data_IF_201774117609
#
_entry.id   IF_201774117609
#
_cell.length_a   1.000
_cell.length_b   1.000
_cell.length_c   1.000
_cell.angle_alpha   90.00
_cell.angle_beta   90.00
_cell.angle_gamma   90.00
#
_symmetry.space_group_name_H-M   'P 1'
#
loop_
_entity.id
_entity.type
_entity.pdbx_description
1 polymer ?
#
# COMPACT_ATOMS: atom_id res chain seq x y z
N UNK A 1 -20.92 11.00 12.90
CA UNK A 1 -21.06 10.25 13.87
C UNK A 1 -19.67 10.57 13.97
N UNK A 2 -19.25 9.83 15.38
CA UNK A 2 -17.73 10.08 16.47
C UNK A 2 -17.22 9.16 16.50
N UNK A 3 -16.17 8.33 15.19
CA UNK A 3 -15.79 7.13 15.30
C UNK A 3 -14.71 7.20 16.49
N UNK A 4 -14.83 6.09 17.11
CA UNK A 4 -13.93 5.97 18.69
C UNK A 4 -12.48 5.82 18.16
N UNK A 5 -11.80 5.99 19.38
CA UNK A 5 -10.35 5.76 19.14
C UNK A 5 -9.26 4.97 18.66
N UNK A 6 -10.22 3.92 18.88
CA UNK A 6 -9.27 2.10 18.70
C UNK A 6 -9.94 2.42 17.37
N UNK A 7 -11.58 2.35 16.65
CA UNK A 7 -11.26 2.30 15.18
C UNK A 7 -10.70 3.21 14.35
N UNK A 8 -10.32 4.64 14.89
CA UNK A 8 -9.32 6.03 14.07
C UNK A 8 -7.95 5.18 14.24
N UNK A 9 -7.42 4.63 15.15
CA UNK A 9 -6.12 4.17 15.00
C UNK A 9 -5.83 2.96 14.32
N UNK A 10 -7.04 1.84 14.40
CA UNK A 10 -6.73 0.97 12.96
C UNK A 10 -6.83 1.79 12.00
N UNK A 11 -7.84 1.93 11.37
CA UNK A 11 -8.12 2.56 9.66
C UNK A 11 -6.51 3.99 9.57
N UNK A 12 -6.19 4.16 10.41
CA UNK A 12 -4.23 4.90 10.26
C UNK A 12 -3.62 3.60 9.78
N UNK A 13 -3.43 2.56 10.82
CA UNK A 13 -2.56 1.52 10.94
C UNK A 13 -2.52 0.81 9.83
N UNK A 14 -4.36 1.01 8.82
CA UNK A 14 -4.09 0.62 7.30
C UNK A 14 -3.62 1.47 6.65
N UNK A 15 -3.53 2.49 6.46
CA UNK A 15 -3.06 3.86 5.78
C UNK A 15 -1.49 3.48 6.22
N UNK A 16 -0.85 3.78 7.10
CA UNK A 16 0.51 3.25 7.66
C UNK A 16 1.07 2.38 6.91
N UNK A 17 0.69 1.21 6.95
CA UNK A 17 1.24 0.15 5.68
C UNK A 17 0.80 0.27 4.66
N UNK A 18 -0.06 0.58 4.08
CA UNK A 18 -0.01 1.58 2.57
C UNK A 18 0.95 2.11 1.69
N UNK A 19 0.92 3.33 3.06
CA UNK A 19 1.83 4.22 2.81
C UNK A 19 3.41 3.46 2.80
N UNK A 20 3.82 2.50 3.61
CA UNK A 20 5.22 2.27 3.52
C UNK A 20 5.42 1.58 1.79
N UNK A 21 4.13 0.65 1.67
CA UNK A 21 4.32 0.06 0.67
C UNK A 21 4.59 0.86 -0.82
N UNK A 22 4.11 2.13 -1.43
CA UNK A 22 3.92 2.98 -1.96
C UNK A 22 5.39 3.83 -1.80
N UNK A 23 6.10 3.96 -0.34
CA UNK A 23 7.24 4.60 -0.13
C UNK A 23 8.39 3.39 -1.04
N UNK A 24 8.19 2.22 -0.10
CA UNK A 24 9.48 1.40 -0.70
C UNK A 24 9.20 1.00 -2.39
N UNK A 25 7.73 1.01 -3.13
CA UNK A 25 7.98 0.96 -4.83
C UNK A 25 8.80 2.09 -4.79
N UNK A 26 8.60 3.32 -4.78
CA UNK A 26 9.25 4.68 -5.51
C UNK A 26 10.36 4.85 -5.05
N UNK A 27 10.74 4.17 -4.13
CA UNK A 27 12.13 3.79 -3.99
C UNK A 27 12.99 3.06 -5.20
N UNK A 28 12.39 2.26 -5.70
CA UNK A 28 12.54 1.48 -6.56
C UNK A 28 11.95 1.74 -7.96
N UNK A 29 11.27 2.93 -8.52
CA UNK A 29 10.64 3.16 -9.67
C UNK A 29 11.81 3.29 -10.77
N UNK A 30 12.07 2.80 -11.74
CA UNK A 30 12.51 3.32 -12.79
C UNK A 30 11.46 2.73 -13.94
N UNK A 31 11.65 3.82 -15.32
CA UNK A 31 10.87 3.72 -16.78
C UNK A 31 10.91 2.45 -17.12
N UNK A 32 11.82 1.40 -17.03
CA UNK A 32 12.06 0.48 -17.42
C UNK A 32 10.65 -1.04 -16.78
N UNK A 33 10.45 -0.51 -15.47
CA UNK A 33 9.66 -1.26 -14.23
C UNK A 33 8.40 -0.84 -14.97
N UNK A 34 7.87 0.15 -14.67
CA UNK A 34 6.88 0.75 -15.18
C UNK A 34 6.06 0.20 -16.88
N UNK A 35 7.12 0.25 -17.52
CA UNK A 35 6.88 -0.29 -19.15
C UNK A 35 6.51 -1.56 -19.01
N UNK A 36 7.06 -2.95 -17.93
CA UNK A 36 6.86 -3.99 -17.79
C UNK A 36 5.41 -4.23 -16.93
N UNK A 37 5.71 -3.49 -16.18
CA UNK A 37 3.95 -3.21 -15.09
C UNK A 37 3.06 -3.05 -16.06
N UNK A 38 3.08 -2.05 -17.29
CA UNK A 38 1.91 -2.17 -17.88
C UNK A 38 1.70 -2.91 -18.63
N UNK A 39 2.76 -3.43 -18.98
CA UNK A 39 2.37 -4.88 -20.49
C UNK A 39 1.90 -5.84 -19.78
N UNK A 40 2.17 -6.15 -18.01
CA UNK A 40 1.27 -7.00 -17.54
C UNK A 40 0.07 -6.32 -17.18
N UNK A 41 -0.33 -5.61 -16.61
CA UNK A 41 -1.58 -5.01 -16.66
C UNK A 41 -2.38 -5.06 -17.67
N UNK A 42 -1.86 -4.54 -18.97
CA UNK A 42 -2.46 -4.39 -20.31
C UNK A 42 -3.17 -5.86 -20.82
N UNK A 43 -2.30 -7.36 -20.14
CA UNK A 43 -2.08 -8.30 -20.47
C UNK A 43 -3.58 -8.90 -19.92
N UNK A 44 -3.63 -8.54 -18.59
CA UNK A 44 -4.80 -9.16 -17.67
C UNK A 44 -5.74 -8.50 -17.88
N UNK A 45 -6.15 -7.15 -18.28
CA UNK A 45 -7.03 -6.35 -18.88
C UNK A 45 -7.45 -6.96 -20.05
N UNK A 46 -6.54 -7.41 -21.31
CA UNK A 46 -6.84 -8.05 -22.07
C UNK A 46 -8.00 -9.85 -21.77
N UNK A 47 -7.45 -10.53 -21.07
CA UNK A 47 -7.80 -11.32 -20.36
C UNK A 47 -9.09 -11.45 -20.15
N UNK A 48 -9.43 -10.34 -19.12
CA UNK A 48 -10.59 -9.33 -18.43
C UNK A 48 -11.59 -9.55 -19.83
N UNK A 49 -11.62 -8.80 -21.26
CA UNK A 49 -11.88 -8.69 -21.99
C UNK A 49 -12.40 -9.96 -22.20
N UNK A 50 -11.97 -10.55 -22.64
CA UNK A 50 -11.87 -12.17 -23.52
C UNK A 50 -12.92 -12.99 -22.42
N UNK A 51 -12.84 -13.17 -21.04
CA UNK A 51 -13.77 -13.33 -20.32
C UNK A 51 -14.97 -12.84 -19.67
N UNK A 52 -15.42 -11.53 -20.61
CA UNK A 52 -16.36 -10.73 -20.46
C UNK A 52 -16.49 -10.53 -18.76
N UNK A 53 -15.37 -10.31 -17.70
CA UNK A 53 -15.19 -9.58 -16.95
C UNK A 53 -15.47 -8.01 -16.92
N UNK A 54 -16.44 -7.72 -15.84
CA UNK A 54 -16.55 -6.39 -15.93
C UNK A 54 -16.30 -5.49 -14.48
N UNK A 55 -15.92 -4.47 -14.35
CA UNK A 55 -16.29 -3.82 -13.01
C UNK A 55 -15.37 -4.58 -11.57
N UNK A 56 -16.19 -4.86 -10.39
CA UNK A 56 -15.61 -5.72 -9.29
C UNK A 56 -15.29 -6.78 -9.49
N UNK A 57 -15.88 -7.79 -10.40
CA UNK A 57 -15.34 -8.86 -10.81
C UNK A 57 -14.16 -8.97 -11.75
N UNK A 58 -14.25 -8.06 -12.42
CA UNK A 58 -12.85 -7.89 -13.10
C UNK A 58 -11.60 -7.41 -12.32
N UNK A 59 -12.15 -6.73 -11.44
CA UNK A 59 -10.84 -6.05 -10.48
C UNK A 59 -10.55 -7.48 -9.52
N UNK A 60 -11.66 -8.11 -9.33
CA UNK A 60 -11.11 -9.42 -8.93
C UNK A 60 -10.33 -10.63 -9.41
N UNK A 61 -10.78 -10.88 -10.31
CA UNK A 61 -10.06 -11.60 -11.40
C UNK A 61 -8.55 -11.43 -11.79
N UNK A 62 -8.40 -9.95 -11.68
CA UNK A 62 -7.41 -9.58 -12.41
C UNK A 62 -6.42 -9.58 -11.05
N UNK A 63 -6.51 -9.42 -9.73
CA UNK A 63 -5.71 -9.61 -8.48
C UNK A 63 -5.66 -11.07 -7.99
N UNK A 64 -6.19 -12.03 -8.38
CA UNK A 64 -6.12 -13.48 -8.45
C UNK A 64 -5.03 -13.56 -9.65
N UNK A 65 -5.23 -13.30 -10.80
CA UNK A 65 -4.32 -13.69 -11.65
C UNK A 65 -3.23 -13.01 -11.15
N UNK A 66 -2.59 -11.57 -11.14
CA UNK A 66 -1.72 -10.88 -10.35
C UNK A 66 -0.68 -12.02 -9.23
N UNK A 67 -1.88 -12.61 -8.40
CA UNK A 67 -1.41 -13.14 -7.03
C UNK A 67 -0.84 -14.33 -7.60
N UNK A 68 -1.41 -15.53 -8.37
CA UNK A 68 -0.94 -16.55 -8.98
C UNK A 68 0.00 -15.97 -9.74
N UNK A 69 0.13 -15.58 -10.42
CA UNK A 69 1.47 -14.69 -11.21
C UNK A 69 2.91 -14.18 -10.43
N UNK A 70 2.62 -13.77 -9.44
CA UNK A 70 3.45 -13.70 -8.78
C UNK A 70 4.16 -14.76 -7.99
N UNK A 71 3.42 -15.62 -7.26
CA UNK A 71 3.59 -17.23 -7.00
C UNK A 71 4.71 -18.02 -7.60
N UNK A 72 3.75 -17.80 -8.92
CA UNK A 72 4.39 -18.78 -9.95
C UNK A 72 5.94 -18.55 -10.33
N UNK A 73 6.09 -17.04 -10.60
CA UNK A 73 7.64 -16.20 -10.82
C UNK A 73 8.23 -16.64 -9.49
N UNK A 74 7.61 -16.44 -8.40
CA UNK A 74 8.50 -17.13 -7.41
C UNK A 74 9.47 -18.41 -7.34
N UNK A 75 8.27 -19.36 -7.40
CA UNK A 75 8.93 -20.99 -7.47
C UNK A 75 9.75 -20.83 -8.53
N UNK A 76 9.36 -20.32 -9.35
CA UNK A 76 10.66 -20.49 -10.62
C UNK A 76 12.09 -20.22 -10.78
N UNK A 77 11.81 -19.22 -9.37
CA UNK A 77 13.45 -18.58 -9.00
C UNK A 77 14.28 -19.34 -7.98
N UNK A 78 13.78 -20.29 -7.48
CA UNK A 78 14.31 -21.23 -5.94
C UNK A 78 14.01 -22.57 -6.23
N UNK A 79 14.54 -23.31 -7.28
CA UNK A 79 14.32 -24.39 -7.34
C UNK A 79 14.92 -25.62 -6.20
N UNK A 80 16.16 -25.35 -6.02
CA UNK A 80 17.01 -25.82 -5.17
C UNK A 80 16.20 -25.73 -4.09
N UNK A 81 15.77 -24.82 -3.50
CA UNK A 81 14.61 -24.61 -1.84
C UNK A 81 13.62 -24.92 -1.60
N UNK A 82 13.39 -26.54 -1.10
CA UNK A 82 12.34 -27.35 -0.70
C UNK A 82 11.76 -26.71 0.25
N UNK A 83 11.78 -25.58 1.03
CA UNK A 83 11.04 -25.18 1.85
C UNK A 83 10.15 -23.88 1.26
N UNK A 84 11.14 -23.07 0.32
CA UNK A 84 10.03 -22.37 -0.69
C UNK A 84 9.02 -22.76 -1.39
N UNK A 85 9.55 -23.63 -2.28
CA UNK A 85 8.36 -24.09 -2.96
C UNK A 85 7.20 -24.97 -2.33
N UNK A 86 7.45 -25.64 -1.29
CA UNK A 86 6.44 -25.97 -0.03
C UNK A 86 5.03 -25.11 0.32
N UNK A 87 5.81 -23.63 0.36
CA UNK A 87 5.40 -22.41 0.87
C UNK A 87 4.59 -21.93 -0.22
N UNK A 88 5.27 -21.44 -1.61
CA UNK A 88 4.84 -21.43 -2.64
C UNK A 88 3.44 -22.06 -2.76
N UNK A 89 3.20 -23.43 -2.90
CA UNK A 89 2.50 -24.47 -3.27
C UNK A 89 1.06 -24.54 -1.75
N UNK A 90 1.65 -24.30 -0.95
CA UNK A 90 0.43 -24.11 -0.10
C UNK A 90 -0.55 -22.76 -0.44
N UNK A 91 0.48 -21.34 -0.40
CA UNK A 91 -0.27 -20.08 -1.08
C UNK A 91 -0.73 -20.20 -2.34
N UNK A 92 -0.12 -21.36 -3.43
CA UNK A 92 -1.28 -21.18 -4.55
C UNK A 92 -2.61 -21.63 -4.15
N UNK A 93 -2.57 -22.55 -3.90
CA UNK A 93 -3.70 -23.81 -2.71
C UNK A 93 -4.53 -22.70 -2.37
N UNK A 94 -4.35 -21.73 -1.59
CA UNK A 94 -5.34 -20.87 -0.36
C UNK A 94 -5.72 -20.01 -2.41
N UNK A 95 -4.98 -19.45 -2.96
CA UNK A 95 -5.45 -18.39 -3.75
C UNK A 95 -6.04 -19.30 -4.70
N UNK A 96 -6.07 -20.66 -5.18
CA UNK A 96 -7.01 -21.15 -6.16
C UNK A 96 -8.32 -21.62 -5.46
N UNK A 97 -8.56 -21.73 -4.15
CA UNK A 97 -9.50 -22.29 -3.10
C UNK A 97 -10.69 -20.59 -3.31
N UNK A 98 -9.69 -19.17 -2.62
CA UNK A 98 -10.38 -17.96 -3.02
C UNK A 98 -10.99 -17.91 -4.19
N UNK A 99 -10.28 -18.11 -5.63
CA UNK A 99 -10.74 -17.70 -7.10
C UNK A 99 -11.79 -18.82 -7.02
N UNK A 100 -11.88 -19.84 -6.65
CA UNK A 100 -13.60 -21.08 -6.56
C UNK A 100 -15.00 -20.18 -5.96
N UNK A 101 -14.23 -19.90 -4.73
CA UNK A 101 -14.89 -19.46 -3.87
C UNK A 101 -15.37 -17.76 -4.09
N UNK A 102 -14.83 -17.31 -4.98
CA UNK A 102 -15.57 -16.02 -5.97
C UNK A 102 -16.31 -16.54 -6.69
N UNK A 103 -16.75 -17.90 -7.39
CA UNK A 103 -17.32 -18.18 -8.63
C UNK A 103 -17.28 -18.45 -9.98
N UNK A 104 -15.30 -18.19 -10.21
CA UNK A 104 -14.51 -18.39 -10.99
C UNK A 104 -14.32 -19.80 -11.62
N UNK A 105 -13.94 -20.11 -12.83
CA UNK A 105 -13.89 -21.52 -13.26
C UNK A 105 -12.46 -22.14 -12.92
N UNK A 106 -12.02 -23.03 -12.10
CA UNK A 106 -10.88 -23.05 -11.88
C UNK A 106 -9.68 -23.17 -13.37
N UNK A 107 -10.29 -23.97 -14.40
CA UNK A 107 -10.01 -24.62 -15.62
C UNK A 107 -9.80 -22.89 -16.02
N UNK A 108 -10.78 -22.20 -16.29
CA UNK A 108 -10.04 -21.07 -17.10
C UNK A 108 -9.31 -20.26 -16.59
N UNK A 109 -9.09 -19.90 -14.63
CA UNK A 109 -8.38 -19.22 -14.48
C UNK A 109 -6.46 -19.97 -14.46
N UNK A 110 -6.42 -21.22 -14.47
CA UNK A 110 -5.37 -21.95 -14.64
C UNK A 110 -4.85 -21.94 -16.28
N UNK A 111 -5.83 -21.85 -17.18
CA UNK A 111 -5.39 -21.35 -18.50
C UNK A 111 -5.23 -20.09 -18.78
N UNK A 112 -5.58 -19.24 -18.03
CA UNK A 112 -5.55 -17.50 -18.28
C UNK A 112 -4.19 -17.71 -17.47
N UNK A 113 -4.15 -17.99 -16.47
CA UNK A 113 -2.70 -17.52 -15.63
C UNK A 113 -1.20 -18.29 -16.43
N UNK A 114 -1.66 -19.70 -17.03
CA UNK A 114 -0.47 -20.27 -18.13
C UNK A 114 -0.56 -19.18 -18.94
N UNK A 115 -1.63 -18.48 -19.51
CA UNK A 115 -1.12 -17.73 -20.98
C UNK A 115 0.11 -16.63 -20.38
N UNK A 116 -0.40 -15.87 -19.17
CA UNK A 116 0.45 -14.94 -18.77
C UNK A 116 1.89 -15.88 -18.43
N UNK A 117 1.98 -16.65 -17.95
CA UNK A 117 3.68 -17.57 -17.83
C UNK A 117 4.25 -17.68 -18.93
N UNK A 118 3.50 -18.04 -19.72
CA UNK A 118 4.32 -18.38 -21.17
C UNK A 118 4.58 -16.81 -22.20
N UNK A 119 3.83 -16.14 -21.68
CA UNK A 119 3.57 -15.07 -22.68
C UNK A 119 4.94 -14.07 -22.02
N UNK A 120 5.36 -14.18 -20.51
CA UNK A 120 6.52 -13.39 -19.77
C UNK A 120 7.02 -13.94 -18.98
N UNK A 121 7.59 -15.38 -20.04
CA UNK A 121 8.62 -16.71 -19.66
C UNK A 121 10.14 -15.80 -19.14
N UNK A 122 10.04 -15.27 -20.03
CA UNK A 122 11.58 -14.29 -20.13
C UNK A 122 11.81 -12.92 -19.18
N UNK A 123 10.75 -12.40 -18.88
CA UNK A 123 10.59 -11.77 -18.02
C UNK A 123 11.73 -11.93 -16.77
N UNK A 124 12.72 -10.74 -16.21
CA UNK A 124 13.72 -10.85 -15.32
C UNK A 124 12.73 -10.82 -13.74
N UNK A 125 12.80 -11.75 -13.51
CA UNK A 125 12.49 -12.56 -11.84
C UNK A 125 12.52 -11.64 -10.81
N UNK A 126 12.88 -10.10 -11.04
CA UNK A 126 13.46 -9.96 -10.05
C UNK A 126 11.70 -8.64 -10.29
N UNK A 127 11.28 -8.29 -11.12
CA UNK A 127 9.86 -7.72 -11.85
C UNK A 127 8.67 -8.71 -10.78
N UNK A 128 8.84 -10.36 -10.87
CA UNK A 128 7.68 -10.78 -10.45
C UNK A 128 7.74 -10.98 -8.86
N UNK A 129 8.90 -10.12 -7.75
CA UNK A 129 9.16 -9.85 -6.54
C UNK A 129 7.80 -8.89 -6.47
N UNK A 130 6.91 -9.14 -5.39
CA UNK A 130 5.94 -7.77 -5.01
C UNK A 130 5.18 -7.67 -6.34
N UNK A 131 4.76 -8.25 -7.01
CA UNK A 131 4.39 -7.86 -8.53
C UNK A 131 2.74 -7.01 -8.23
N UNK A 132 2.17 -7.96 -7.39
CA UNK A 132 0.69 -7.55 -7.01
C UNK A 132 0.82 -5.85 -6.38
N UNK A 133 1.67 -5.66 -5.77
CA UNK A 133 2.01 -4.34 -5.09
C UNK A 133 2.32 -3.30 -5.99
N UNK A 134 3.55 -3.74 -6.59
CA UNK A 134 3.99 -2.42 -7.66
C UNK A 134 3.07 -2.26 -9.01
N UNK A 135 2.16 -3.44 -8.75
CA UNK A 135 1.07 -3.39 -10.67
C UNK A 135 -0.31 -2.04 -10.17
N UNK A 136 0.00 -2.00 -8.47
CA UNK A 136 -1.41 -1.65 -8.16
C UNK A 136 -0.56 0.21 -7.77
N UNK A 137 0.48 0.03 -7.53
CA UNK A 137 1.29 1.32 -6.99
C UNK A 137 1.04 2.10 -8.98
N UNK A 138 1.84 1.50 -9.69
CA UNK A 138 1.75 1.71 -11.11
C UNK A 138 0.24 2.68 -11.67
N UNK A 139 -0.19 1.53 -11.58
CA UNK A 139 -1.86 1.53 -11.78
C UNK A 139 -2.79 2.64 -11.86
N UNK A 140 -2.05 2.88 -10.43
CA UNK A 140 -3.21 4.45 -9.45
C UNK A 140 -2.20 5.61 -8.79
N UNK A 141 -0.78 5.63 -9.09
CA UNK A 141 0.32 6.17 -8.50
C UNK A 141 -0.13 6.74 -7.13
N UNK A 142 0.56 5.28 -6.48
CA UNK A 142 0.31 5.40 -4.86
C UNK A 142 -1.30 5.26 -4.14
N UNK A 143 -1.22 4.00 -3.51
CA UNK A 143 -2.44 3.40 -3.42
C UNK A 143 -3.32 3.90 -2.32
N UNK A 144 -2.40 4.56 -1.23
CA UNK A 144 -2.66 5.53 -0.06
C UNK A 144 -3.31 6.49 -0.10
N UNK A 145 -3.60 7.28 -1.17
CA UNK A 145 -3.77 8.28 -1.55
C UNK A 145 -5.56 7.93 -1.65
N UNK A 146 -5.84 6.93 -2.50
CA UNK A 146 -7.12 6.16 -3.23
C UNK A 146 -7.52 5.97 -1.65
N UNK A 147 -7.46 5.01 -0.81
CA UNK A 147 -7.68 4.48 0.00
C UNK A 147 -7.92 6.43 1.27
N UNK A 148 -7.16 6.84 1.30
CA UNK A 148 -7.77 8.04 2.25
C UNK A 148 -8.49 8.78 2.08
N UNK A 149 -8.71 8.69 0.34
CA UNK A 149 -10.16 9.69 -0.20
C UNK A 149 -11.20 9.02 -0.05
N UNK A 150 -11.11 7.79 -0.58
CA UNK A 150 -12.32 6.97 -0.10
C UNK A 150 -12.64 7.21 1.30
N UNK A 151 -12.31 6.97 2.47
CA UNK A 151 -12.43 6.87 3.99
C UNK A 151 -12.75 8.49 4.35
N UNK A 152 -12.40 9.73 3.67
CA UNK A 152 -12.88 10.51 3.64
C UNK A 152 -14.12 10.91 3.09
N UNK A 153 -14.54 10.44 1.89
CA UNK A 153 -15.40 10.51 0.93
C UNK A 153 -16.75 9.88 1.67
N UNK A 154 -16.63 8.73 2.53
CA UNK A 154 -17.68 8.24 3.59
C UNK A 154 -17.32 8.33 4.68
N UNK A 155 -16.88 9.53 4.98
CA UNK A 155 -17.42 10.08 6.18
C UNK A 155 -16.44 9.36 7.40
N UNK A 156 -16.09 8.74 7.19
CA UNK A 156 -14.97 7.94 8.36
C UNK A 156 -13.83 8.36 9.40
N UNK A 157 -13.25 9.46 7.89
CA UNK A 157 -12.10 9.84 8.93
C UNK A 157 -12.73 11.44 7.97
N UNK A 158 -12.15 12.55 9.35
CA UNK A 158 -12.55 13.93 9.03
C UNK A 158 -11.63 14.67 9.49
N UNK A 159 -11.20 15.72 8.24
CA UNK A 159 -10.12 16.46 8.14
C UNK A 159 -10.88 18.06 8.37
N UNK A 160 -10.42 18.75 8.62
CA UNK A 160 -10.72 19.78 8.78
C UNK A 160 -10.66 20.98 7.48
N UNK A 161 -9.02 20.80 6.74
CA UNK A 161 -8.46 21.08 6.22
C UNK A 161 -8.72 20.56 4.46
N UNK A 162 -10.00 19.07 4.34
CA UNK A 162 -9.93 18.69 3.26
C UNK A 162 -11.24 19.34 2.89
N UNK A 163 -11.30 19.99 1.26
CA UNK A 163 -12.63 20.66 1.11
C UNK A 163 -13.39 19.52 0.54
N UNK A 164 -12.66 18.17 0.65
CA UNK A 164 -13.24 17.25 -0.40
C UNK A 164 -12.97 17.29 -1.86
N UNK A 165 -13.12 16.68 -2.73
CA UNK A 165 -13.69 16.96 -3.99
C UNK A 165 -15.22 16.67 -3.79
N UNK A 166 -15.88 16.90 -2.54
CA UNK A 166 -17.21 16.22 -2.21
C UNK A 166 -18.13 16.97 -1.30
N UNK A 167 -17.03 17.99 -0.76
CA UNK A 167 -17.80 18.61 0.37
C UNK A 167 -18.47 19.80 0.47
N UNK A 168 -19.00 20.32 -0.67
CA UNK A 168 -19.83 21.62 -0.77
C UNK A 168 -20.84 21.72 -2.38
N UNK A 169 -20.99 21.16 -2.77
CA UNK A 169 -22.07 20.75 -3.81
C UNK A 169 -23.47 19.94 -3.56
N UNK A 170 -23.15 19.27 -3.16
CA UNK A 170 -24.21 18.31 -3.05
C UNK A 170 -25.67 18.75 -2.00
N UNK A 171 -25.48 19.80 -1.36
CA UNK A 171 -26.58 20.91 -1.00
C UNK A 171 -26.84 22.20 -1.86
N UNK A 172 -25.84 22.34 -2.78
CA UNK A 172 -26.45 23.57 -3.91
C UNK A 172 -26.48 22.97 -5.72
N UNK A 173 -26.08 21.88 -5.66
CA UNK A 173 -26.27 21.46 -7.27
C UNK A 173 -27.83 21.37 -7.76
N UNK A 174 -28.75 21.62 -7.05
CA UNK A 174 -30.25 22.01 -8.00
C UNK A 174 -30.72 23.38 -8.20
N UNK A 175 -29.29 24.13 -8.49
CA UNK A 175 -29.13 25.53 -9.19
C UNK A 175 -28.04 25.66 -10.23
N UNK A 176 -28.49 25.59 -11.17
CA UNK A 176 -27.47 26.24 -12.57
C UNK A 176 -26.59 25.22 -12.91
N UNK A 177 -26.57 24.51 -13.90
CA UNK A 177 -26.33 23.11 -14.60
C UNK A 177 -24.83 23.90 -15.50
N UNK A 178 -23.61 23.83 -14.49
CA UNK A 178 -22.51 23.44 -15.31
C UNK A 178 -21.56 22.50 -15.00
N UNK A 179 -21.05 21.26 -16.08
CA UNK A 179 -21.00 20.02 -16.27
C UNK A 179 -19.35 20.10 -15.24
N UNK A 180 -19.74 19.97 -13.87
CA UNK A 180 -18.17 19.39 -12.96
C UNK A 180 -18.85 18.33 -12.61
N UNK A 181 -19.54 18.06 -12.28
CA UNK A 181 -20.57 16.52 -11.81
C UNK A 181 -19.71 15.56 -12.09
N UNK A 182 -18.66 15.44 -13.71
CA UNK A 182 -18.39 13.74 -13.82
C UNK A 182 -16.91 13.75 -13.58
N UNK A 183 -16.23 14.42 -13.10
CA UNK A 183 -14.78 14.48 -12.76
C UNK A 183 -15.15 14.09 -11.36
N UNK A 184 -15.67 14.55 -10.72
CA UNK A 184 -16.05 14.28 -9.49
C UNK A 184 -16.46 12.90 -8.67
N UNK A 185 -17.71 12.34 -9.86
CA UNK A 185 -17.69 10.94 -9.59
C UNK A 185 -16.93 10.09 -10.05
N UNK A 186 -16.17 10.56 -11.04
CA UNK A 186 -14.81 9.46 -11.43
C UNK A 186 -13.35 9.66 -10.59
N UNK A 187 -13.60 10.70 -9.60
CA UNK A 187 -12.43 10.31 -8.43
C UNK A 187 -13.15 9.53 -7.38
N UNK A 188 -14.33 9.51 -7.13
CA UNK A 188 -15.28 8.54 -6.18
C UNK A 188 -15.04 6.97 -6.61
N UNK A 189 -15.47 7.08 -7.90
CA UNK A 189 -15.45 5.47 -8.59
C UNK A 189 -14.03 5.10 -8.16
N UNK A 190 -13.21 5.87 -8.78
CA UNK A 190 -12.15 5.42 -8.81
C UNK A 190 -10.65 5.43 -7.16
N UNK A 191 -11.53 6.02 -6.15
CA UNK A 191 -11.38 5.76 -5.12
C UNK A 191 -11.77 4.68 -4.13
N UNK A 192 -13.38 4.38 -4.69
CA UNK A 192 -13.54 2.68 -3.95
C UNK A 192 -13.17 1.85 -5.38
N UNK A 193 -12.49 1.73 -6.17
CA UNK A 193 -11.75 0.86 -6.64
C UNK A 193 -10.19 0.90 -6.15
N UNK A 194 -9.92 1.68 -6.31
CA UNK A 194 -8.64 1.67 -5.14
C UNK A 194 -8.83 0.72 -4.12
N UNK A 195 -9.88 1.84 -3.13
CA UNK A 195 -9.92 1.25 -1.99
C UNK A 195 -9.89 -0.78 -1.80
N UNK A 196 -10.87 -1.08 -2.47
CA UNK A 196 -11.28 -2.36 -2.86
C UNK A 196 -10.06 -3.35 -3.24
N UNK A 197 -9.13 -2.80 -4.11
CA UNK A 197 -7.75 -3.83 -4.18
C UNK A 197 -6.47 -3.30 -3.70
N UNK A 198 -6.74 -2.32 -3.25
CA UNK A 198 -5.48 -1.96 -1.78
C UNK A 198 -6.02 -3.46 -0.47
N UNK A 199 -7.11 -3.08 -0.51
CA UNK A 199 -7.35 -4.27 0.71
C UNK A 199 -7.39 -5.46 0.07
N UNK A 200 -8.13 -6.17 -0.94
CA UNK A 200 -7.56 -7.37 -1.94
C UNK A 200 -5.87 -7.35 -1.41
N UNK A 201 -5.10 -6.53 -1.72
CA UNK A 201 -3.62 -6.98 -1.68
C UNK A 201 -3.27 -7.22 -0.38
N UNK A 202 -3.50 -6.35 0.80
CA UNK A 202 -3.89 -6.70 2.23
C UNK A 202 -3.96 -8.18 2.91
N UNK A 203 -4.89 -8.14 2.08
CA UNK A 203 -5.61 -9.80 2.76
C UNK A 203 -4.75 -10.66 1.70
N UNK A 204 -3.78 -10.63 0.58
CA UNK A 204 -3.47 -11.36 0.11
C UNK A 204 -1.70 -11.06 0.62
N UNK A 205 -1.47 -10.36 1.52
CA UNK A 205 -0.01 -10.32 2.03
C UNK A 205 -0.12 -10.84 3.30
N UNK A 206 -1.31 -10.90 4.24
CA UNK A 206 -1.42 -11.73 4.86
C UNK A 206 -1.50 -13.23 5.14
N UNK A 207 -2.03 -13.67 4.10
CA UNK A 207 -1.94 -15.00 3.74
C UNK A 207 -0.07 -15.03 3.20
N UNK A 208 0.16 -14.14 2.98
CA UNK A 208 1.65 -14.77 2.77
C UNK A 208 2.25 -14.73 4.07
N UNK A 209 2.31 -13.69 4.59
CA UNK A 209 2.72 -13.76 6.19
C UNK A 209 2.72 -14.98 7.26
N UNK A 210 1.02 -15.24 7.33
CA UNK A 210 0.45 -16.14 8.03
C UNK A 210 1.56 -17.83 7.75
N UNK A 211 1.51 -17.88 6.18
CA UNK A 211 2.34 -19.34 5.66
C UNK A 211 3.94 -19.25 6.57
N UNK A 212 4.70 -18.02 6.23
CA UNK A 212 6.10 -17.60 6.37
C UNK A 212 6.00 -17.78 8.08
N UNK A 213 5.20 -17.16 9.01
CA UNK A 213 5.12 -17.47 10.56
C UNK A 213 4.91 -19.25 11.21
N UNK A 214 3.93 -19.84 10.22
CA UNK A 214 3.65 -21.01 10.54
C UNK A 214 4.71 -22.19 9.74
N UNK A 215 5.92 -21.41 8.94
CA UNK A 215 7.47 -22.48 8.77
C UNK A 215 8.20 -21.95 9.41
N UNK A 216 8.52 -20.56 10.04
CA UNK A 216 9.63 -19.93 10.43
C UNK A 216 10.27 -19.92 11.86
N UNK A 217 8.63 -19.49 12.45
CA UNK A 217 8.56 -19.35 13.93
C UNK A 217 8.87 -19.73 14.83
N UNK A 218 8.85 -21.57 14.67
CA UNK A 218 9.91 -22.35 15.26
C UNK A 218 11.12 -22.18 15.35
N UNK A 219 11.82 -21.56 14.27
CA UNK A 219 13.73 -21.03 14.46
C UNK A 219 13.27 -20.00 14.22
N UNK A 220 12.87 -19.15 14.96
CA UNK A 220 12.71 -17.81 15.85
C UNK A 220 13.38 -18.06 17.44
N UNK A 221 14.60 -18.01 17.64
CA UNK A 221 15.02 -18.11 18.59
C UNK A 221 14.99 -16.65 19.59
N UNK A 222 13.72 -16.14 20.13
CA UNK A 222 13.69 -14.70 21.09
C UNK A 222 14.62 -15.23 22.30
N UNK A 223 15.83 -14.03 22.48
CA UNK A 223 16.64 -14.05 23.81
C UNK A 223 16.36 -12.11 24.37
N UNK A 224 15.97 -12.85 25.69
CA UNK A 224 16.40 -11.25 26.30
C UNK A 224 17.04 -11.36 26.89
N UNK A 225 18.13 -10.01 26.37
CA UNK A 225 19.19 -9.55 26.71
C UNK A 225 19.04 -8.18 27.60
N UNK A 226 19.15 -8.38 28.89
CA UNK A 226 19.03 -7.47 30.14
C UNK A 226 20.30 -6.41 30.00
N UNK A 227 21.08 -6.64 29.18
CA UNK A 227 22.52 -5.46 28.48
C UNK A 227 22.01 -4.68 27.80
N UNK A 228 20.91 -5.08 27.01
CA UNK A 228 20.39 -3.94 26.10
C UNK A 228 19.54 -2.52 27.24
N UNK A 229 19.30 -1.94 25.81
CA UNK A 229 18.72 -0.31 26.91
C UNK A 229 17.16 -0.68 26.40
N UNK A 230 16.79 -0.25 27.43
CA UNK A 230 15.20 0.14 27.65
C UNK A 230 14.27 -0.34 26.52
N UNK A 231 14.40 1.17 25.35
CA UNK A 231 13.63 1.02 24.53
C UNK A 231 13.80 -0.31 23.12
N UNK A 232 14.61 -0.91 22.73
CA UNK A 232 15.11 -2.00 22.64
C UNK A 232 14.38 -3.13 23.23
N UNK A 233 14.37 -2.98 24.40
CA UNK A 233 13.36 -4.36 25.06
C UNK A 233 12.11 -4.32 25.05
N UNK A 234 11.45 -3.04 25.18
CA UNK A 234 10.27 -2.51 24.61
C UNK A 234 10.13 -2.99 23.27
N UNK A 235 10.60 -2.49 21.99
CA UNK A 235 10.60 -3.24 20.47
C UNK A 235 10.45 -4.32 20.48
N UNK A 236 11.47 -4.85 21.76
CA UNK A 236 11.47 -7.04 21.53
C UNK A 236 9.94 -7.16 21.85
N UNK A 237 9.44 -6.63 22.78
CA UNK A 237 8.43 -6.79 23.30
C UNK A 237 7.25 -6.46 23.04
N UNK A 238 7.29 -5.93 21.74
CA UNK A 238 6.57 -5.14 21.17
C UNK A 238 5.85 -6.46 19.83
N UNK A 239 7.21 -6.40 19.75
CA UNK A 239 7.30 -7.24 18.12
C UNK A 239 6.95 -8.87 18.62
N UNK A 240 7.14 -9.14 19.39
CA UNK A 240 6.58 -10.73 20.61
C UNK A 240 5.45 -10.61 20.28
N UNK A 241 4.57 -9.33 20.81
CA UNK A 241 3.06 -9.40 21.32
C UNK A 241 2.61 -9.46 19.73
N UNK A 242 2.99 -9.07 19.01
CA UNK A 242 2.67 -8.89 17.79
C UNK A 242 2.14 -9.94 16.78
N UNK A 243 3.63 -10.77 16.60
CA UNK A 243 3.92 -12.33 16.47
C UNK A 243 2.85 -13.29 17.02
N UNK A 244 2.56 -12.95 18.43
CA UNK A 244 2.04 -13.93 19.00
C UNK A 244 0.30 -13.59 19.14
N UNK A 245 -0.06 -12.55 18.49
CA UNK A 245 -1.67 -12.11 17.50
C UNK A 245 -1.47 -13.10 16.72
N UNK A 246 -0.62 -12.62 15.97
CA UNK A 246 -1.01 -12.79 14.43
C UNK A 246 -0.88 -14.70 14.17
N UNK A 247 -0.24 -15.39 15.31
CA UNK A 247 -0.42 -17.00 15.09
C UNK A 247 -1.46 -17.17 15.59
N UNK A 248 -2.10 -16.42 16.90
CA UNK A 248 -3.74 -17.04 17.41
C UNK A 248 -4.29 -16.47 16.16
N UNK A 249 -4.20 -15.70 15.29
CA UNK A 249 -4.80 -15.94 14.16
C UNK A 249 -5.23 -16.71 12.88
N UNK A 250 -4.39 -17.25 12.92
CA UNK A 250 -4.11 -18.00 11.48
C UNK A 250 -4.54 -19.04 11.73
N UNK A 251 -5.41 -19.17 10.47
CA UNK A 251 -6.67 -20.22 10.26
C UNK A 251 -7.74 -19.92 10.72
N UNK A 252 -7.73 -18.93 12.01
CA UNK A 252 -8.96 -18.32 11.41
C UNK A 252 -9.74 -17.54 10.74
N UNK A 253 -11.17 -18.13 10.29
CA UNK A 253 -11.61 -17.35 8.88
C UNK A 253 -12.08 -16.04 9.74
N UNK A 254 -12.09 -15.26 8.55
CA UNK A 254 -12.60 -14.05 8.66
C UNK A 254 -13.43 -13.21 7.36
N UNK A 255 -14.21 -12.48 6.70
CA UNK A 255 -14.98 -12.57 5.94
C UNK A 255 -14.37 -11.08 5.10
N UNK A 256 -13.72 -12.30 4.13
CA UNK A 256 -13.06 -11.33 2.67
C UNK A 256 -13.68 -9.85 2.76
N UNK A 257 -12.84 -8.98 1.93
CA UNK A 257 -13.34 -7.83 1.14
C UNK A 257 -14.19 -8.13 -0.07
N UNK A 258 -14.44 -9.00 -0.81
CA UNK A 258 -15.06 -9.46 -1.87
C UNK A 258 -16.01 -10.15 -1.43
N UNK A 259 -16.38 -10.55 0.04
CA UNK A 259 -17.95 -10.94 0.33
C UNK A 259 -18.27 -9.99 1.29
N UNK A 260 -17.78 -8.52 1.60
CA UNK A 260 -18.50 -7.43 2.65
C UNK A 260 -19.31 -6.67 1.80
N UNK A 261 -20.10 -5.87 2.08
CA UNK A 261 -21.20 -4.88 2.14
C UNK A 261 -21.28 -4.08 2.78
N UNK A 262 -20.47 -2.48 2.10
CA UNK A 262 -19.68 -1.70 2.93
C UNK A 262 -20.86 -0.51 2.93
N UNK A 263 -21.94 -0.78 2.95
CA UNK A 263 -23.25 0.01 3.10
C UNK A 263 -23.40 0.13 4.92
N UNK A 264 -22.97 -1.11 5.23
CA UNK A 264 -23.05 -1.23 6.88
C UNK A 264 -21.56 -1.08 7.85
N UNK A 265 -21.78 0.44 8.13
CA UNK A 265 -20.28 0.81 9.29
C UNK A 265 -19.62 -0.48 9.69
N UNK A 266 -20.81 -1.14 10.47
CA UNK A 266 -20.26 -2.12 11.44
C UNK A 266 -19.53 -3.26 10.25
N UNK A 267 -19.87 -3.54 9.76
CA UNK A 267 -19.22 -5.00 8.76
C UNK A 267 -18.00 -3.87 8.23
N UNK A 268 -17.79 -3.28 8.16
CA UNK A 268 -16.49 -1.85 7.37
C UNK A 268 -15.19 -2.38 8.86
N UNK A 269 -15.87 -2.06 10.03
CA UNK A 269 -14.94 -1.91 11.19
C UNK A 269 -14.48 -3.36 11.70
N UNK A 270 -15.56 -3.82 11.47
CA UNK A 270 -15.48 -5.75 11.84
C UNK A 270 -13.93 -6.11 10.88
N UNK A 271 -14.32 -5.69 9.41
CA UNK A 271 -13.27 -6.03 8.44
C UNK A 271 -11.68 -5.44 8.80
N UNK A 272 -11.84 -4.42 9.52
CA UNK A 272 -10.69 -3.42 9.69
C UNK A 272 -9.86 -4.17 10.28
N UNK A 273 -10.97 -4.18 11.76
CA UNK A 273 -10.21 -4.66 12.70
C UNK A 273 -9.70 -5.87 12.77
N UNK A 274 -10.34 -6.99 11.95
CA UNK A 274 -9.56 -8.56 11.09
C UNK A 274 -8.28 -8.18 10.75
N UNK A 275 -8.23 -7.60 9.76
CA UNK A 275 -7.59 -7.40 8.70
C UNK A 275 -6.29 -6.81 9.79
N UNK A 276 -6.21 -5.57 10.28
CA UNK A 276 -5.31 -4.87 11.55
C UNK A 276 -4.60 -6.52 12.33
N UNK A 277 -4.95 -6.48 12.90
CA UNK A 277 -4.98 -7.83 13.54
C UNK A 277 -4.18 -8.79 13.21
N UNK A 278 -4.36 -9.20 11.69
CA UNK A 278 -3.45 -10.24 11.12
C UNK A 278 -2.54 -9.54 10.33
N UNK A 279 -2.12 -8.46 9.79
CA UNK A 279 -1.17 -7.68 9.26
C UNK A 279 -0.12 -7.68 9.83
N UNK A 280 0.14 -7.28 10.90
CA UNK A 280 1.41 -7.48 12.14
C UNK A 280 2.17 -5.82 11.95
N UNK A 281 1.49 -5.23 10.96
CA UNK A 281 2.01 -3.82 10.62
C UNK A 281 2.20 -3.21 12.07
N UNK A 282 3.24 -2.72 12.54
CA UNK A 282 3.80 -1.96 13.47
C UNK A 282 3.65 -0.67 12.90
N UNK A 283 3.22 0.76 13.27
CA UNK A 283 2.95 1.85 12.59
C UNK A 283 4.61 2.45 12.33
N UNK A 284 4.82 3.07 11.75
CA UNK A 284 6.41 3.47 10.98
C UNK A 284 6.14 5.10 11.16
N UNK A 285 5.05 5.75 10.02
CA UNK A 285 4.99 6.77 9.10
C UNK A 285 4.45 7.75 10.34
N UNK A 286 3.31 8.15 10.72
CA UNK A 286 2.54 8.89 11.47
C UNK A 286 1.53 8.12 12.34
N UNK A 287 1.55 9.19 13.54
CA UNK A 287 0.41 8.79 14.66
C UNK A 287 -1.02 9.06 14.34
N UNK A 288 -1.66 9.96 13.49
CA UNK A 288 -2.40 10.96 13.38
C UNK A 288 -2.67 11.28 11.78
N UNK A 289 -3.57 11.72 11.38
CA UNK A 289 -4.56 11.37 10.37
C UNK A 289 -3.79 13.23 9.83
N UNK A 290 -3.17 14.31 10.27
CA UNK A 290 -2.56 15.12 9.79
C UNK A 290 -1.01 14.87 9.52
N UNK A 291 -0.55 13.72 10.28
CA UNK A 291 0.74 13.58 9.88
C UNK A 291 0.98 12.58 8.75
N UNK A 292 -0.80 11.82 8.52
CA UNK A 292 -1.01 10.78 7.29
C UNK A 292 -0.81 11.38 5.93
N UNK A 293 -1.67 13.25 6.00
CA UNK A 293 -2.01 13.53 4.99
C UNK A 293 -0.35 14.07 4.75
N UNK A 294 0.72 14.56 5.39
CA UNK A 294 1.60 15.33 5.15
C UNK A 294 3.01 14.08 4.76
N UNK A 295 3.13 12.90 5.12
CA UNK A 295 3.79 11.77 4.57
C UNK A 295 3.14 11.39 3.19
N UNK A 296 2.03 11.26 2.95
CA UNK A 296 1.49 10.91 1.60
C UNK A 296 1.32 12.19 0.74
N UNK A 297 1.89 13.38 0.90
CA UNK A 297 1.62 14.69 0.44
C UNK A 297 3.40 14.86 0.13
N UNK A 298 3.92 14.27 0.74
CA UNK A 298 5.87 13.82 0.93
C UNK A 298 5.64 12.88 -0.78
N UNK A 299 5.42 12.03 -0.29
CA UNK A 299 5.66 11.08 -1.19
C UNK A 299 5.09 11.54 -2.98
N UNK A 300 4.13 12.37 -2.88
CA UNK A 300 4.43 13.18 -4.41
C UNK A 300 5.74 14.25 -4.74
N UNK A 301 6.42 14.46 -3.88
CA UNK A 301 7.76 14.95 -4.46
C UNK A 301 8.34 13.79 -4.97
N UNK A 302 8.57 12.60 -4.43
CA UNK A 302 9.20 11.43 -5.16
C UNK A 302 8.57 11.62 -6.56
N UNK A 303 7.48 11.55 -6.74
CA UNK A 303 6.72 11.55 -7.81
C UNK A 303 7.08 12.65 -8.77
N UNK A 304 7.18 14.07 -8.47
CA UNK A 304 7.67 14.98 -8.99
C UNK A 304 9.15 14.77 -9.79
N UNK A 305 10.09 14.07 -8.64
CA UNK A 305 11.48 13.86 -9.58
C UNK A 305 11.64 13.05 -10.24
N UNK A 306 10.72 12.15 -10.64
CA UNK A 306 10.84 11.06 -11.15
C UNK A 306 9.79 12.10 -12.86
N UNK A 307 8.83 12.40 -13.05
CA UNK A 307 8.17 12.60 -13.88
C UNK A 307 8.52 14.46 -14.19
N UNK A 308 8.70 15.23 -13.47
CA UNK A 308 8.77 16.67 -13.83
C UNK A 308 10.18 17.27 -14.42
N UNK A 309 10.07 18.15 -15.55
CA UNK A 309 11.23 19.07 -15.89
C UNK A 309 11.95 19.69 -14.87
N UNK A 310 11.55 19.76 -13.74
CA UNK A 310 12.19 21.12 -12.74
C UNK A 310 13.21 20.51 -11.85
N UNK A 311 14.22 21.97 -11.78
CA UNK A 311 15.94 20.93 -11.24
C UNK A 311 15.38 21.29 -9.84
N UNK A 312 14.71 21.87 -9.29
CA UNK A 312 14.63 22.05 -7.84
C UNK A 312 13.27 21.55 -6.77
N UNK A 313 14.06 21.14 -5.58
CA UNK A 313 12.96 20.25 -5.03
C UNK A 313 11.98 21.21 -4.11
N UNK A 314 12.54 22.28 -3.38
CA UNK A 314 11.84 23.82 -2.99
C UNK A 314 12.54 25.11 -3.11
N UNK A 315 12.17 26.11 -3.23
CA UNK A 315 12.09 27.17 -3.30
C UNK A 315 11.46 28.01 -2.04
N UNK A 316 11.60 29.16 -1.58
CA UNK A 316 10.48 29.73 -0.90
C UNK A 316 10.39 31.13 -1.64
N UNK A 317 8.90 30.97 -1.59
CA UNK A 317 8.35 32.35 -2.49
C UNK A 317 8.98 33.30 -2.00
N UNK A 318 9.47 34.89 -3.66
CA UNK A 318 9.50 35.89 -3.13
C UNK A 318 8.47 36.70 -3.36
N UNK A 319 7.24 36.05 -3.60
CA UNK A 319 5.62 36.23 -3.97
C UNK A 319 4.94 35.21 -4.02
N UNK A 320 3.79 35.14 -2.88
CA UNK A 320 2.58 34.24 -2.79
C UNK A 320 1.83 34.14 -4.37
N UNK A 321 2.26 35.29 -5.34
CA UNK A 321 0.76 35.02 -6.08
C UNK A 321 1.10 34.75 -7.82
N UNK A 322 2.80 34.53 -7.75
CA UNK A 322 2.59 34.18 -9.66
C UNK A 322 2.95 32.70 -9.52
N UNK A 323 2.70 32.15 -10.19
CA UNK A 323 2.37 30.47 -10.71
C UNK A 323 2.82 30.84 -12.39
N UNK A 324 4.25 31.24 -12.01
CA UNK A 324 4.78 29.93 -13.50
C UNK A 324 5.17 29.16 -13.89
N UNK A 325 4.38 28.04 -14.42
CA UNK A 325 4.11 26.46 -13.81
C UNK A 325 5.49 26.09 -14.70
N UNK A 326 6.45 26.55 -15.13
CA UNK A 326 7.48 26.33 -15.68
C UNK A 326 8.44 26.52 -14.88
N UNK A 327 7.90 26.92 -13.44
CA UNK A 327 9.24 27.20 -12.25
C UNK A 327 8.99 26.70 -11.21
N UNK A 328 7.75 25.71 -11.00
CA UNK A 328 7.15 24.75 -10.38
C UNK A 328 8.77 24.01 -9.36
N UNK A 329 8.64 23.99 -8.28
CA UNK A 329 9.42 23.19 -7.71
C UNK A 329 8.81 21.78 -7.42
N UNK A 330 9.67 21.04 -7.38
CA UNK A 330 9.03 19.47 -6.69
C UNK A 330 8.08 19.59 -5.92
N UNK A 331 7.88 20.44 -4.82
CA UNK A 331 7.26 20.30 -3.66
C UNK A 331 5.87 21.15 -3.91
N UNK A 332 6.46 22.37 -5.11
CA UNK A 332 4.84 22.56 -5.67
C UNK A 332 4.34 22.08 -6.52
N UNK A 333 4.84 21.01 -7.42
CA UNK A 333 3.88 20.12 -8.31
C UNK A 333 3.11 19.44 -7.10
N UNK A 334 3.98 18.59 -6.41
CA UNK A 334 3.11 17.79 -4.97
C UNK A 334 1.91 18.44 -4.37
N UNK A 335 1.98 19.50 -3.56
CA UNK A 335 0.50 20.41 -3.81
C UNK A 335 -0.16 20.74 -5.08
N UNK A 336 0.22 20.65 -5.97
CA UNK A 336 -0.99 20.97 -7.26
C UNK A 336 -1.67 19.93 -7.34
N UNK A 337 -1.13 18.62 -7.11
CA UNK A 337 -1.37 17.04 -6.94
C UNK A 337 -2.47 17.05 -5.83
N UNK A 338 -2.06 17.45 -4.51
CA UNK A 338 -3.01 17.58 -3.74
C UNK A 338 -4.08 17.91 -3.47
N UNK A 339 -3.77 19.45 -4.08
CA UNK A 339 -5.16 20.11 -4.25
C UNK A 339 -6.11 19.75 -4.98
N UNK A 340 -5.95 18.86 -6.36
CA UNK A 340 -6.96 17.82 -7.01
C UNK A 340 -7.31 16.83 -6.89
N UNK A 341 -7.07 16.55 -5.21
CA UNK A 341 -7.27 15.52 -4.53
C UNK A 341 -8.42 16.26 -2.93
N UNK A 342 -8.85 17.82 -2.75
CA UNK A 342 -9.48 18.43 -2.42
C UNK A 342 -8.78 18.94 -0.95
N UNK A 343 -7.20 18.63 -0.94
CA UNK A 343 -6.55 19.37 -0.23
C UNK A 343 -5.67 20.58 -0.31
N UNK A 344 -6.15 21.54 0.39
CA UNK A 344 -5.82 23.06 0.41
C UNK A 344 -4.35 23.05 1.52
N UNK A 345 -2.92 22.95 1.08
CA UNK A 345 -2.12 23.61 1.56
C UNK A 345 -1.78 25.31 1.01
N UNK A 346 -1.64 26.20 2.13
CA UNK A 346 -0.95 27.33 1.74
C UNK A 346 0.14 27.73 1.35
N UNK A 347 1.35 26.59 1.66
CA UNK A 347 2.76 26.97 1.36
C UNK A 347 3.00 25.42 1.06
N UNK A 348 3.96 25.16 -0.15
CA UNK A 348 4.45 23.56 -0.26
C UNK A 348 5.71 23.35 0.76
N UNK A 349 5.77 24.50 1.58
CA UNK A 349 7.42 24.35 2.66
C UNK A 349 6.57 23.33 3.38
N UNK A 350 5.16 23.36 4.26
CA UNK A 350 4.46 22.02 4.79
C UNK A 350 4.85 21.05 4.18
N UNK A 351 4.90 20.64 3.10
CA UNK A 351 4.47 19.24 2.76
C UNK A 351 6.93 19.11 1.94
N UNK A 352 7.11 19.99 1.79
CA UNK A 352 8.63 19.52 2.37
C UNK A 352 9.61 19.64 3.76
N UNK A 353 8.98 20.02 4.71
CA UNK A 353 9.13 19.52 5.75
C UNK A 353 8.80 18.30 6.41
N UNK A 354 7.69 17.25 5.71
CA UNK A 354 7.74 15.92 5.73
C UNK A 354 8.36 15.07 4.76
N UNK A 355 8.98 15.63 3.50
CA UNK A 355 9.87 15.29 2.87
C UNK A 355 11.33 14.99 3.18
N UNK A 356 11.86 16.38 3.90
CA UNK A 356 12.92 16.22 4.90
C UNK A 356 13.00 14.78 5.94
N UNK A 357 11.99 14.51 6.57
CA UNK A 357 11.68 13.58 7.88
C UNK A 357 11.98 12.39 6.61
N UNK A 358 11.37 12.43 5.83
CA UNK A 358 11.31 10.64 4.99
C UNK A 358 12.99 10.65 4.48
N UNK A 359 13.89 11.25 4.31
CA UNK A 359 14.70 11.11 4.29
C UNK A 359 16.08 10.33 4.95
N UNK A 360 15.71 10.41 6.40
CA UNK A 360 16.18 9.15 7.81
C UNK A 360 15.67 7.73 7.34
N UNK A 361 14.51 7.73 7.05
CA UNK A 361 13.67 6.71 6.58
C UNK A 361 14.18 6.34 4.98
N UNK A 362 14.13 6.69 3.94
CA UNK A 362 15.12 6.74 2.83
C UNK A 362 16.16 5.87 2.57
N UNK A 363 17.31 6.22 3.59
CA UNK A 363 18.41 6.01 4.12
C UNK A 363 18.56 4.48 4.34
N UNK A 364 17.68 4.18 5.60
CA UNK A 364 17.74 2.93 6.11
C UNK A 364 16.69 1.56 5.18
N UNK A 365 16.21 2.82 4.22
CA UNK A 365 15.46 1.32 3.41
C UNK A 365 16.46 0.78 2.14
N UNK A 366 16.77 1.60 1.65
CA UNK A 366 18.06 1.49 0.79
C UNK A 366 19.26 0.72 1.50
N UNK A 367 19.24 0.88 2.61
CA UNK A 367 20.43 -0.38 3.23
C UNK A 367 19.54 -1.51 3.53
N UNK A 368 18.45 -1.71 3.62
CA UNK A 368 17.95 -3.10 4.02
C UNK A 368 17.47 -3.50 2.69
N UNK A 369 17.49 -2.96 1.59
CA UNK A 369 17.44 -3.27 -0.12
C UNK A 369 18.68 -3.85 -0.63
N UNK A 370 19.84 -2.50 0.22
CA UNK A 370 20.81 -3.42 -0.95
C UNK A 370 21.53 -4.73 0.13
N UNK A 371 20.62 -5.48 1.27
CA UNK A 371 21.19 -6.65 1.56
C UNK A 371 19.83 -7.51 0.80
N UNK A 372 20.56 -8.20 -0.18
CA UNK A 372 19.65 -9.22 -0.93
C UNK A 372 19.31 -10.20 -0.15
N UNK A 373 17.88 -10.05 0.45
CA UNK A 373 16.72 -11.11 0.51
C UNK A 373 15.56 -10.41 1.56
N UNK A 374 15.67 -9.14 1.80
CA UNK A 374 14.78 -8.94 2.70
C UNK A 374 12.93 -8.26 2.24
N UNK A 375 13.23 -7.99 0.16
CA UNK A 375 11.80 -7.90 -0.03
C UNK A 375 10.78 -8.84 0.16
N UNK A 376 11.04 -9.96 0.86
CA UNK A 376 9.84 -11.18 0.74
C UNK A 376 8.97 -10.97 1.76
N UNK A 377 9.17 -10.29 2.71
CA UNK A 377 8.35 -9.76 3.73
C UNK A 377 8.56 -8.73 4.85
N UNK A 378 7.17 -7.92 4.94
CA UNK A 378 7.33 -6.87 5.41
C UNK A 378 7.59 -6.78 6.71
N UNK A 379 7.19 -7.99 7.54
CA UNK A 379 7.66 -8.18 8.91
C UNK A 379 8.96 -8.23 9.53
N UNK A 380 9.28 -8.97 8.41
CA UNK A 380 11.04 -9.09 8.81
C UNK A 380 11.72 -7.59 8.60
N UNK A 381 11.28 -7.19 7.57
CA UNK A 381 12.23 -5.79 7.00
C UNK A 381 11.72 -4.16 8.13
N UNK A 382 10.46 -4.92 8.85
CA UNK A 382 9.96 -4.08 9.55
C UNK A 382 10.57 -4.43 11.45
N UNK A 383 10.58 -5.74 11.65
CA UNK A 383 11.54 -6.34 12.59
C UNK A 383 13.11 -5.53 12.68
N UNK A 384 13.60 -5.31 11.78
CA UNK A 384 14.66 -5.27 11.17
C UNK A 384 14.75 -3.99 11.34
N UNK A 385 13.80 -2.80 11.14
CA UNK A 385 14.10 -1.47 11.24
C UNK A 385 13.78 -1.12 12.73
N UNK A 386 13.14 -1.83 13.58
CA UNK A 386 13.09 -1.80 15.37
C UNK A 386 14.61 -2.16 15.87
N UNK A 387 15.36 -3.26 15.52
CA UNK A 387 16.78 -3.82 15.42
C UNK A 387 17.41 -2.62 15.30
N UNK A 388 17.58 -2.12 14.02
CA UNK A 388 18.74 -1.16 13.71
C UNK A 388 18.57 0.14 14.26
N UNK A 389 17.05 0.66 14.31
CA UNK A 389 16.48 1.81 15.43
C UNK A 389 17.36 2.03 16.68
N UNK A 390 17.35 0.93 17.35
CA UNK A 390 17.87 0.39 18.87
C UNK A 390 19.90 0.87 18.33
N UNK A 391 20.09 -0.42 17.29
CA UNK A 391 21.83 0.01 17.47
C UNK A 391 22.34 1.64 16.43
N UNK A 392 21.87 2.38 16.10
CA UNK A 392 22.01 3.47 15.33
C UNK A 392 21.42 4.18 16.01
N UNK A 393 21.38 4.97 16.86
CA UNK A 393 20.81 6.10 17.31
C UNK A 393 21.43 7.23 17.41
N UNK A 394 21.99 8.11 16.54
CA UNK A 394 22.69 9.33 16.52
C UNK A 394 21.67 10.19 17.47
N UNK A 395 20.67 10.52 18.10
CA UNK A 395 19.62 11.04 18.36
C UNK A 395 19.89 11.11 19.86
N UNK A 396 21.41 11.27 20.06
CA UNK A 396 21.78 11.94 21.20
C UNK A 396 23.04 12.89 21.23
N UNK A 397 22.65 14.06 20.43
CA UNK A 397 23.71 15.00 20.97
C UNK A 397 22.26 16.20 20.00
N UNK A 398 22.23 17.15 21.12
CA UNK A 398 21.58 18.52 21.18
C UNK A 398 19.94 18.33 21.28
N UNK A 399 19.87 17.83 22.38
CA UNK A 399 19.43 18.91 23.66
C UNK A 399 20.28 18.60 24.93
#
# INVERSE_FOLDING_TARGET
MKINSETRRAVLNVLDYLYYHDFVFSLNFTQDREIQYWLILSAVDDINLAQGYDGEKAALYKHFLLCGFEIQGSMLCDVNNFGLLKNANKLFEKVLCQVVDCGFLEVDFLKDLGFLIDKFKNINKYFTCKLVGFCLYYEYNAMSMGVLICLLSKDILKIKKYRGVFSEKLISSNKNGLNNGDAEKEIEKQSLDIFFRAMLFIEFEIIKNQIYIKDKMSLMDFGFNFKKDVKEMEDDILFATLLTKLKSLIDVSYKSISKQNFDFEKDFFDYIFNVVGRLGHQKIFFDDLKGCVGFISALYIDYALEYSESDAIHQEPENENIYDVAKNTYADTARLIMKRYGFEFKTSRTIYSYYQNNESVCNWFRDCLNSRNTLIYPNYSIYSFYKKKGATSPFLIYF
#
